data_IF_022234590004
#
_entry.id   IF_022234590004
#
_cell.length_a   1.000
_cell.length_b   1.000
_cell.length_c   1.000
_cell.angle_alpha   90.00
_cell.angle_beta   90.00
_cell.angle_gamma   90.00
#
_symmetry.space_group_name_H-M   'P 1'
#
loop_
_entity.id
_entity.type
_entity.pdbx_description
1 polymer ?
#
# COMPACT_ATOMS: atom_id res chain seq x y z
N UNK A 1 12.56 -17.37 16.71
CA UNK A 1 13.19 -16.30 16.05
C UNK A 1 12.09 -14.77 16.39
N UNK A 2 12.65 -14.17 17.44
CA UNK A 2 11.58 -12.45 17.28
C UNK A 2 11.28 -12.27 15.74
N UNK A 3 10.19 -11.86 15.22
CA UNK A 3 10.15 -11.63 13.83
C UNK A 3 10.51 -10.02 13.28
N UNK A 4 10.90 -9.70 14.56
CA UNK A 4 11.70 -7.90 13.91
C UNK A 4 13.31 -7.81 14.05
N UNK A 5 13.62 -8.97 14.28
CA UNK A 5 15.36 -8.81 14.72
C UNK A 5 15.65 -9.04 13.41
N UNK A 6 15.23 -9.09 11.97
CA UNK A 6 15.97 -9.26 10.91
C UNK A 6 15.52 -8.12 10.54
N UNK A 7 14.69 -6.58 10.97
CA UNK A 7 14.52 -5.57 10.77
C UNK A 7 15.26 -4.62 11.58
N UNK A 8 15.35 -4.97 12.42
CA UNK A 8 16.25 -4.16 13.40
C UNK A 8 18.21 -4.39 13.20
N UNK A 9 18.30 -5.50 12.08
CA UNK A 9 19.53 -5.62 11.78
C UNK A 9 19.64 -5.29 10.40
N UNK A 10 18.51 -4.87 9.36
CA UNK A 10 18.38 -4.11 8.16
C UNK A 10 18.40 -2.69 8.47
N UNK A 11 18.07 -2.25 9.44
CA UNK A 11 18.09 -0.61 10.18
C UNK A 11 19.57 -0.10 10.48
N UNK A 12 20.39 -1.58 11.37
CA UNK A 12 21.79 -0.93 11.34
C UNK A 12 22.55 -1.35 10.30
N UNK A 13 22.22 -2.07 9.06
CA UNK A 13 22.73 -2.14 8.26
C UNK A 13 23.03 -0.62 7.09
N UNK A 14 22.13 -0.37 7.04
CA UNK A 14 21.74 1.15 6.43
C UNK A 14 22.16 1.92 6.71
N UNK A 15 22.02 2.35 7.88
CA UNK A 15 22.07 3.62 8.89
C UNK A 15 24.11 3.61 8.78
N UNK A 16 24.64 2.26 8.72
CA UNK A 16 25.93 2.04 8.76
C UNK A 16 26.63 2.16 7.39
N UNK A 17 25.75 2.20 6.41
CA UNK A 17 25.90 2.21 4.58
C UNK A 17 26.79 3.18 4.51
N UNK A 18 28.29 3.32 3.77
CA UNK A 18 29.30 4.42 3.09
C UNK A 18 28.80 3.97 1.82
N UNK A 19 28.55 4.74 1.01
CA UNK A 19 28.02 4.58 -0.81
C UNK A 19 29.47 5.63 -1.25
N UNK A 20 29.74 4.64 -2.10
CA UNK A 20 31.37 5.73 -2.59
C UNK A 20 31.16 5.54 -4.06
N UNK A 21 31.10 6.75 -5.12
CA UNK A 21 30.82 7.01 -6.05
C UNK A 21 32.39 7.55 -6.71
N UNK A 22 33.34 6.95 -7.26
CA UNK A 22 34.34 7.31 -7.74
C UNK A 22 35.27 7.70 -6.65
N UNK A 23 35.34 6.57 -5.88
CA UNK A 23 36.43 6.89 -3.99
C UNK A 23 35.55 7.88 -3.46
N UNK A 24 34.85 8.76 -4.04
CA UNK A 24 34.36 9.51 -3.12
C UNK A 24 32.82 9.68 -2.55
N UNK A 25 33.16 10.36 -1.22
CA UNK A 25 31.88 9.65 -0.70
C UNK A 25 30.31 9.84 -1.09
N UNK A 26 29.44 9.68 -1.35
CA UNK A 26 28.52 10.34 -1.87
C UNK A 26 26.71 9.90 -0.70
N UNK A 27 26.51 11.17 -0.80
CA UNK A 27 25.35 11.19 0.70
C UNK A 27 24.01 10.99 0.34
N UNK A 28 23.88 11.62 -1.00
CA UNK A 28 22.55 11.63 -1.66
C UNK A 28 22.23 10.47 -2.37
N UNK A 29 21.54 9.72 -1.52
CA UNK A 29 21.28 7.95 -2.06
C UNK A 29 19.60 8.19 -1.29
N UNK A 30 18.50 8.72 -1.80
CA UNK A 30 17.65 8.93 -1.15
C UNK A 30 16.76 7.52 -1.02
N UNK A 31 17.22 6.49 -1.98
CA UNK A 31 16.83 5.21 -1.76
C UNK A 31 17.33 4.41 -0.60
N UNK A 32 18.17 4.82 0.17
CA UNK A 32 18.36 4.32 1.58
C UNK A 32 17.83 5.12 2.43
N UNK A 33 17.89 6.50 2.46
CA UNK A 33 16.72 6.86 3.59
C UNK A 33 15.83 6.85 3.55
N UNK A 34 14.96 5.76 2.34
CA UNK A 34 13.66 5.27 2.46
C UNK A 34 13.70 4.02 2.94
N UNK A 35 14.72 3.30 2.85
CA UNK A 35 14.66 2.40 3.83
C UNK A 35 14.42 2.33 5.28
N UNK A 36 15.97 3.25 5.68
CA UNK A 36 16.10 3.56 7.03
C UNK A 36 14.26 4.13 8.00
N UNK A 37 13.61 5.01 6.99
CA UNK A 37 12.28 5.57 7.02
C UNK A 37 11.08 4.55 7.39
N UNK A 38 11.17 3.52 6.43
CA UNK A 38 10.31 2.63 6.10
C UNK A 38 10.59 1.31 7.37
N UNK A 39 11.58 1.08 7.42
CA UNK A 39 11.70 -0.12 8.84
C UNK A 39 11.73 0.61 9.74
N UNK A 40 11.80 1.84 10.36
CA UNK A 40 11.74 2.69 11.57
C UNK A 40 10.29 2.56 11.86
N UNK A 41 9.29 3.07 10.49
CA UNK A 41 8.03 2.95 10.79
C UNK A 41 7.29 1.77 10.89
N UNK A 42 7.79 0.72 10.65
CA UNK A 42 7.10 -0.56 10.82
C UNK A 42 7.18 -1.11 11.98
N UNK A 43 8.98 -0.79 12.76
CA UNK A 43 9.02 -1.04 14.33
C UNK A 43 8.05 -0.52 14.93
N UNK A 44 7.77 0.72 15.06
CA UNK A 44 7.07 2.11 15.50
C UNK A 44 5.35 1.39 15.78
N UNK A 45 5.09 1.38 14.37
CA UNK A 45 3.73 0.45 13.88
C UNK A 45 3.31 -0.66 14.79
N UNK A 46 4.72 -1.42 14.63
CA UNK A 46 4.51 -3.05 15.11
C UNK A 46 4.05 -2.50 16.53
N UNK A 47 4.73 -1.59 17.18
CA UNK A 47 4.71 -1.55 18.52
C UNK A 47 3.42 -1.01 19.06
N UNK A 48 2.71 -0.10 18.54
CA UNK A 48 1.55 -0.09 18.84
C UNK A 48 0.50 -0.88 18.55
N UNK A 49 0.35 -1.93 17.72
CA UNK A 49 -0.34 -2.42 16.79
C UNK A 49 0.12 -3.88 18.21
N UNK A 50 0.94 -3.80 18.72
CA UNK A 50 0.93 -5.00 20.18
C UNK A 50 0.21 -4.44 21.14
N UNK A 51 0.35 -3.38 21.62
CA UNK A 51 -0.34 -2.86 22.38
C UNK A 51 -2.04 -2.85 22.55
N UNK A 52 -2.52 -3.25 21.44
CA UNK A 52 -3.99 -3.44 20.71
C UNK A 52 -4.45 -5.15 20.97
N UNK A 53 -2.99 -6.14 21.40
CA UNK A 53 -3.20 -6.95 21.34
C UNK A 53 -3.22 -7.72 19.72
N UNK A 54 -2.66 -7.57 19.02
CA UNK A 54 -2.71 -7.74 17.58
C UNK A 54 -1.77 -8.65 17.41
N UNK A 55 -1.97 -9.99 16.66
CA UNK A 55 -0.86 -11.26 16.58
C UNK A 55 -0.04 -10.73 15.83
N UNK A 56 -0.31 -10.14 14.51
CA UNK A 56 0.05 -9.72 13.24
C UNK A 56 -0.17 -8.91 12.60
N UNK A 57 1.11 -7.95 11.91
CA UNK A 57 0.91 -7.11 11.30
C UNK A 57 1.39 -7.40 9.81
N UNK A 58 -0.14 -7.13 8.91
CA UNK A 58 0.26 -7.46 7.22
C UNK A 58 0.97 -6.45 6.86
N UNK A 59 2.27 -6.33 6.47
CA UNK A 59 3.21 -5.60 5.97
C UNK A 59 2.99 -6.13 3.88
N UNK A 60 2.56 -6.48 3.39
CA UNK A 60 1.76 -6.70 2.45
C UNK A 60 0.64 -5.14 1.84
N UNK A 61 -0.11 -4.71 2.80
CA UNK A 61 -1.32 -3.63 2.97
C UNK A 61 -0.42 -2.41 3.37
N UNK A 62 0.82 -2.47 3.64
CA UNK A 62 1.69 -0.94 3.80
C UNK A 62 2.32 -0.52 2.06
N UNK A 63 2.15 -0.77 1.35
CA UNK A 63 2.82 -0.59 0.03
C UNK A 63 1.80 -0.69 -0.61
N UNK A 64 2.02 0.43 -2.44
CA UNK A 64 1.45 1.06 -2.64
C UNK A 64 0.36 0.10 -4.00
N UNK A 65 1.14 -1.39 -4.23
CA UNK A 65 0.71 -2.71 -4.55
C UNK A 65 -0.71 -2.54 -5.05
N UNK A 66 -1.52 -1.99 -4.29
CA UNK A 66 -2.87 -2.39 -4.24
C UNK A 66 -3.34 -0.79 -4.82
N UNK A 67 -3.02 0.36 -5.00
CA UNK A 67 -3.31 1.57 -6.09
C UNK A 67 -2.57 1.05 -7.40
N UNK A 68 -1.18 0.63 -7.32
CA UNK A 68 -0.85 0.78 -8.59
C UNK A 68 -1.71 -0.53 -9.83
N UNK A 69 -2.27 -1.25 -9.05
CA UNK A 69 -3.27 -2.58 -9.53
C UNK A 69 -4.25 -2.06 -10.09
N UNK A 70 -5.02 -0.90 -9.37
CA UNK A 70 -6.02 -0.25 -9.31
C UNK A 70 -5.77 0.55 -10.73
N UNK A 71 -4.45 1.42 -10.89
CA UNK A 71 -4.29 2.56 -12.32
C UNK A 71 -4.23 1.44 -13.52
N UNK A 72 -3.99 -0.37 -12.66
CA UNK A 72 -4.11 -0.72 -14.26
C UNK A 72 -5.14 -1.62 -14.48
N UNK A 73 -6.19 -1.65 -13.84
CA UNK A 73 -7.60 -1.43 -13.95
C UNK A 73 -8.46 -0.54 -14.69
N UNK A 74 -8.04 0.15 -14.67
CA UNK A 74 -8.21 1.74 -15.00
C UNK A 74 -7.74 1.78 -16.59
N UNK A 75 -6.25 1.70 -16.61
CA UNK A 75 -5.78 1.36 -17.93
C UNK A 75 -5.85 0.38 -18.95
N UNK A 76 -6.62 -0.60 -18.42
CA UNK A 76 -7.43 -1.88 -19.19
C UNK A 76 -8.88 -1.25 -19.82
N UNK A 77 -9.65 -0.45 -19.08
CA UNK A 77 -10.94 -0.26 -19.38
C UNK A 77 -10.99 0.20 -20.85
N UNK A 78 -12.25 -0.61 -21.48
CA UNK A 78 -12.36 -0.05 -22.78
C UNK A 78 -11.28 -0.49 -24.08
N UNK A 79 -10.18 -1.67 -23.38
CA UNK A 79 -9.11 -1.75 -24.23
C UNK A 79 -8.08 -1.10 -23.73
N UNK A 80 -6.94 -1.54 -23.82
CA UNK A 80 -5.51 -0.76 -23.46
C UNK A 80 -5.62 0.21 -23.64
N UNK A 81 -5.56 1.52 -22.83
CA UNK A 81 -4.94 2.65 -22.95
C UNK A 81 -4.30 2.97 -22.16
N UNK A 82 -2.96 3.08 -22.53
CA UNK A 82 -1.66 3.55 -21.21
C UNK A 82 -2.15 4.95 -20.61
N UNK A 83 -2.22 5.84 -21.42
CA UNK A 83 -2.51 7.18 -21.12
C UNK A 83 -4.14 7.81 -20.48
N UNK A 84 -4.74 7.38 -20.00
CA UNK A 84 -5.69 7.78 -19.81
C UNK A 84 -6.07 9.59 -20.30
N UNK A 85 -6.59 9.81 -20.73
CA UNK A 85 -7.30 11.93 -19.87
C UNK A 85 -8.11 11.66 -18.55
N UNK A 86 -7.80 12.76 -18.18
CA UNK A 86 -8.12 13.12 -16.70
C UNK A 86 -10.07 12.62 -16.82
N UNK A 87 -10.75 12.52 -18.00
CA UNK A 87 -12.10 12.61 -18.73
C UNK A 87 -12.66 11.13 -18.15
N UNK A 88 -11.64 10.99 -18.95
CA UNK A 88 -11.49 9.11 -19.28
C UNK A 88 -11.28 7.99 -17.82
N UNK A 89 -9.98 8.75 -17.01
CA UNK A 89 -9.61 8.27 -15.93
C UNK A 89 -10.83 8.67 -14.78
N UNK A 90 -11.19 9.63 -14.39
CA UNK A 90 -12.35 10.24 -13.74
C UNK A 90 -13.84 9.41 -14.24
N UNK A 91 -13.88 9.51 -15.10
CA UNK A 91 -15.36 7.97 -15.40
C UNK A 91 -15.11 6.81 -15.36
N UNK A 92 -13.67 6.11 -15.52
CA UNK A 92 -13.38 4.69 -14.91
C UNK A 92 -13.34 4.72 -13.86
N UNK A 93 -12.75 5.43 -13.58
CA UNK A 93 -12.65 5.36 -11.55
C UNK A 93 -14.19 5.63 -10.94
N UNK A 94 -15.07 6.30 -11.57
CA UNK A 94 -16.26 6.44 -11.18
C UNK A 94 -17.04 5.39 -11.22
N UNK A 95 -17.05 4.56 -12.25
CA UNK A 95 -17.36 3.41 -12.27
C UNK A 95 -17.26 2.23 -12.03
N UNK A 96 -15.65 2.27 -11.77
CA UNK A 96 -15.24 0.75 -11.17
C UNK A 96 -15.38 1.22 -9.43
N UNK A 97 -15.67 2.20 -8.96
CA UNK A 97 -16.11 2.26 -7.61
C UNK A 97 -17.55 1.65 -7.37
N UNK A 98 -18.52 2.49 -8.23
CA UNK A 98 -19.84 2.37 -8.82
C UNK A 98 -19.60 0.44 -8.70
N UNK A 99 -19.52 -0.06 -9.56
CA UNK A 99 -19.55 -1.38 -9.47
C UNK A 99 -19.26 -2.64 -7.95
N UNK A 100 -17.75 -1.78 -7.37
CA UNK A 100 -17.53 -2.78 -6.30
C UNK A 100 -18.02 -2.12 -4.98
N UNK A 101 -18.81 -1.07 -5.09
CA UNK A 101 -19.67 -0.35 -3.79
C UNK A 101 -21.07 -1.07 -3.91
N UNK A 102 -21.53 -1.13 -4.90
CA UNK A 102 -22.98 -1.88 -4.99
C UNK A 102 -22.92 -2.96 -4.17
N UNK A 103 -24.13 -3.01 -3.46
CA UNK A 103 -24.63 -3.89 -2.21
C UNK A 103 -25.59 -4.61 -3.61
N UNK A 104 -25.73 -5.85 -2.83
CA UNK A 104 -26.61 -6.90 -3.39
C UNK A 104 -27.87 -6.05 -3.21
N UNK A 105 -29.13 -5.81 -4.18
CA UNK A 105 -29.98 -5.72 -3.69
C UNK A 105 -31.14 -6.64 -3.11
N UNK A 106 -32.01 -6.19 -2.17
CA UNK A 106 -32.89 -7.74 -1.07
C UNK A 106 -33.79 -8.56 -2.21
N UNK A 107 -34.17 -8.46 -3.26
CA UNK A 107 -34.99 -9.26 -4.18
C UNK A 107 -34.16 -9.46 -5.34
N UNK A 108 -32.87 -9.14 -5.82
CA UNK A 108 -32.00 -9.95 -6.23
C UNK A 108 -31.98 -10.73 -6.80
N UNK A 109 -31.24 -11.61 -7.85
CA UNK A 109 -31.33 -13.06 -7.77
C UNK A 109 -29.28 -13.74 -6.82
N UNK A 110 -29.71 -12.82 -6.77
CA UNK A 110 -27.59 -12.86 -6.21
C UNK A 110 -27.63 -12.75 -4.43
N UNK A 111 -26.77 -13.89 -4.42
CA UNK A 111 -26.68 -13.68 -2.37
C UNK A 111 -26.23 -12.19 -2.09
N UNK A 112 -26.78 -12.22 -0.82
CA UNK A 112 -26.83 -10.91 0.27
C UNK A 112 -24.84 -11.12 0.75
N UNK A 113 -24.00 -10.15 -0.03
CA UNK A 113 -22.89 -9.78 0.35
C UNK A 113 -22.90 -9.39 1.61
N UNK A 114 -22.70 -10.15 2.75
CA UNK A 114 -22.50 -9.33 4.42
C UNK A 114 -21.07 -8.92 4.34
N UNK A 115 -20.09 -8.49 3.53
CA UNK A 115 -18.93 -8.40 3.95
C UNK A 115 -19.11 -6.72 4.19
N UNK A 116 -19.00 -6.33 5.43
CA UNK A 116 -18.65 -4.92 5.96
C UNK A 116 -17.90 -4.27 5.26
N UNK A 117 -18.24 -3.14 4.88
CA UNK A 117 -17.32 -2.47 4.03
C UNK A 117 -17.47 -1.26 5.45
N UNK A 118 -15.82 -1.26 5.19
CA UNK A 118 -15.30 -0.12 6.32
C UNK A 118 -15.74 1.29 5.85
N UNK A 119 -16.77 1.86 6.62
CA UNK A 119 -17.22 3.17 6.74
C UNK A 119 -16.04 4.05 7.09
N UNK A 120 -15.38 4.49 5.70
CA UNK A 120 -14.03 5.78 6.02
C UNK A 120 -14.47 6.90 5.71
N UNK A 121 -16.46 7.16 5.98
CA UNK A 121 -16.67 8.38 5.61
C UNK A 121 -17.48 9.64 7.21
N UNK A 122 -17.36 8.72 8.27
CA UNK A 122 -17.67 9.56 9.59
C UNK A 122 -16.31 10.23 9.86
N UNK A 123 -17.07 11.83 9.54
CA UNK A 123 -16.23 13.43 10.17
C UNK A 123 -17.21 14.21 9.58
#
# INVERSE_FOLDING_TARGET
KRPFENLERGLALFEGMEILENKKQRNNIYCIGGFIWSIRSILMLWSDVQEKHMKFLLTSFLNQDCLENLFSVIRNRGGYNPTPTVKQFRTSLQHNMKIRLQMAVENGNCEIDTTEVLDLFEV
#
